data_IF_881311637761
#
_entry.id   IF_881311637761
#
_cell.length_a   1.000
_cell.length_b   1.000
_cell.length_c   1.000
_cell.angle_alpha   90.00
_cell.angle_beta   90.00
_cell.angle_gamma   90.00
#
_symmetry.space_group_name_H-M   'P 1'
#
loop_
_entity.id
_entity.type
_entity.pdbx_description
1 polymer ?
#
# COMPACT_ATOMS: atom_id res chain seq x y z
N UNK A 1 -20.54 -13.13 3.37
CA UNK A 1 -19.65 -12.17 2.75
C UNK A 1 -20.53 -10.67 3.22
N UNK A 2 -19.63 -9.85 4.07
CA UNK A 2 -20.63 -8.56 4.15
C UNK A 2 -20.65 -7.94 2.58
N UNK A 3 -21.76 -7.12 2.29
CA UNK A 3 -21.50 -6.12 1.51
C UNK A 3 -22.36 -4.74 2.00
N UNK A 4 -21.34 -3.61 0.85
CA UNK A 4 -21.95 -2.43 1.39
C UNK A 4 -23.74 -2.16 0.99
N UNK A 5 -24.08 -1.30 1.82
CA UNK A 5 -25.47 -0.53 0.94
C UNK A 5 -25.71 -0.30 -0.48
N UNK A 6 -24.44 0.15 -1.08
CA UNK A 6 -24.51 -0.21 -2.67
C UNK A 6 -23.21 -1.39 -2.84
N UNK A 7 -23.98 -2.71 -2.85
CA UNK A 7 -23.27 -3.85 -3.53
C UNK A 7 -21.84 -4.40 -3.42
N UNK A 8 -21.01 -3.25 -2.79
CA UNK A 8 -20.00 -3.65 -2.77
C UNK A 8 -19.25 -4.17 -1.49
N UNK A 9 -18.37 -5.67 -1.83
CA UNK A 9 -17.91 -6.59 -1.38
C UNK A 9 -16.83 -6.20 -0.32
N UNK A 10 -16.78 -6.38 1.39
CA UNK A 10 -15.84 -5.61 2.20
C UNK A 10 -14.89 -6.57 2.51
N UNK A 11 -14.20 -6.31 2.17
CA UNK A 11 -12.52 -7.29 1.83
C UNK A 11 -11.90 -7.41 3.30
N UNK A 12 -11.58 -6.35 4.16
CA UNK A 12 -11.33 -6.05 5.55
C UNK A 12 -11.97 -5.14 6.67
N UNK A 13 -11.87 -5.78 7.68
CA UNK A 13 -12.52 -5.20 9.19
C UNK A 13 -12.35 -5.16 10.22
N UNK A 14 -11.87 -4.01 11.17
CA UNK A 14 -11.50 -4.44 12.23
C UNK A 14 -12.53 -3.85 13.31
N UNK A 15 -13.04 -4.64 14.45
CA UNK A 15 -13.89 -4.51 14.93
C UNK A 15 -13.08 -4.67 16.64
N UNK A 16 -13.42 -3.67 17.39
CA UNK A 16 -12.84 -3.14 18.83
C UNK A 16 -11.18 -3.17 18.78
N UNK A 17 -10.40 -3.07 17.63
CA UNK A 17 -9.42 -2.45 17.86
C UNK A 17 -8.50 -2.12 18.56
N UNK A 18 -7.50 -2.35 19.68
CA UNK A 18 -6.94 -1.30 20.63
C UNK A 18 -5.73 -1.90 20.65
N UNK A 19 -4.66 -0.42 21.09
CA UNK A 19 -3.05 -0.97 20.74
C UNK A 19 -2.35 0.22 21.87
N UNK A 20 -1.97 -1.14 22.71
CA UNK A 20 -0.96 -0.24 23.94
C UNK A 20 0.31 -0.21 23.69
N UNK A 21 1.11 0.74 23.70
CA UNK A 21 2.42 0.30 23.83
C UNK A 21 3.64 0.61 24.96
N UNK A 22 4.11 0.18 25.39
CA UNK A 22 5.02 0.16 27.19
C UNK A 22 5.43 1.29 26.69
N UNK A 23 4.92 1.67 28.40
CA UNK A 23 5.06 1.11 29.31
C UNK A 23 3.33 1.13 29.81
N UNK A 24 2.80 2.63 29.47
CA UNK A 24 0.96 2.53 28.88
C UNK A 24 0.56 3.37 28.12
N UNK A 25 0.75 3.63 26.61
CA UNK A 25 0.53 4.58 26.11
C UNK A 25 -0.39 3.67 25.08
N UNK A 26 -1.73 4.33 25.36
CA UNK A 26 -3.10 4.00 24.52
C UNK A 26 -2.80 4.84 23.25
N UNK A 27 -2.13 4.25 21.85
CA UNK A 27 -2.02 4.60 20.75
C UNK A 27 -3.37 4.56 19.57
N UNK A 28 -4.33 3.53 20.00
CA UNK A 28 -5.08 3.16 19.19
C UNK A 28 -6.16 2.76 20.21
N UNK A 29 -8.09 2.96 20.04
CA UNK A 29 -8.70 2.87 21.22
C UNK A 29 -10.15 2.25 20.02
N UNK A 30 -10.21 1.64 20.49
CA UNK A 30 -11.74 1.04 19.76
C UNK A 30 -12.04 1.00 18.38
N UNK A 31 -10.88 0.78 17.59
CA UNK A 31 -10.98 0.96 16.12
C UNK A 31 -11.92 0.22 15.40
N UNK A 32 -12.82 0.55 14.95
CA UNK A 32 -14.47 0.25 14.61
C UNK A 32 -13.98 0.30 12.77
N UNK A 33 -13.59 -0.25 11.86
CA UNK A 33 -13.57 0.08 10.49
C UNK A 33 -13.28 -0.84 9.48
N UNK A 34 -14.19 -0.63 8.34
CA UNK A 34 -14.31 -1.57 7.35
C UNK A 34 -13.75 -1.29 6.09
N UNK A 35 -13.58 -1.75 4.99
CA UNK A 35 -13.75 -1.01 3.78
C UNK A 35 -13.74 -2.31 2.61
N UNK A 36 -14.27 -2.01 1.47
CA UNK A 36 -14.16 -2.43 0.58
C UNK A 36 -13.03 -2.21 -0.62
N UNK A 37 -13.26 -3.60 -1.53
CA UNK A 37 -12.11 -3.56 -2.98
C UNK A 37 -11.86 -1.96 -3.27
N UNK A 38 -10.82 -1.55 -4.03
CA UNK A 38 -11.33 -0.43 -4.88
C UNK A 38 -11.50 1.00 -4.27
N UNK A 39 -11.78 0.82 -2.05
CA UNK A 39 -11.55 2.27 -1.86
C UNK A 39 -10.34 2.95 -1.65
N UNK A 40 -10.59 4.53 -1.81
CA UNK A 40 -9.15 5.38 -1.75
C UNK A 40 -9.37 6.19 -0.20
N UNK A 41 -8.64 5.67 0.76
CA UNK A 41 -9.07 5.92 1.86
C UNK A 41 -8.00 6.89 2.25
N UNK A 42 -8.10 8.03 2.88
CA UNK A 42 -6.91 9.10 3.47
C UNK A 42 -6.79 9.07 4.90
N UNK A 43 -5.65 8.62 5.77
CA UNK A 43 -5.55 8.51 6.72
C UNK A 43 -5.07 10.04 7.72
N UNK A 44 -5.74 10.26 8.14
CA UNK A 44 -5.53 11.90 9.04
C UNK A 44 -5.08 11.89 10.36
N UNK A 45 -4.19 12.35 10.98
CA UNK A 45 -4.14 12.71 12.46
C UNK A 45 -2.81 13.29 12.70
N UNK A 46 -2.99 13.92 14.35
CA UNK A 46 -1.34 13.97 14.72
C UNK A 46 -0.29 13.33 14.55
N UNK A 47 1.09 14.07 15.28
CA UNK A 47 1.85 13.37 15.32
C UNK A 47 1.65 12.07 16.15
N UNK A 48 2.10 10.45 16.52
CA UNK A 48 1.85 9.74 17.51
C UNK A 48 0.40 9.41 17.75
N UNK A 49 -0.81 9.39 16.58
CA UNK A 49 -2.30 9.55 17.04
C UNK A 49 -2.05 7.74 16.54
N UNK A 50 -1.03 7.12 15.90
CA UNK A 50 -0.78 5.62 15.93
C UNK A 50 -1.44 5.64 14.15
N UNK A 51 -1.57 6.68 13.13
CA UNK A 51 -0.96 6.66 11.93
C UNK A 51 -0.17 4.85 11.21
N UNK A 52 0.69 5.30 11.52
CA UNK A 52 1.96 3.99 10.94
C UNK A 52 1.53 2.61 11.76
N UNK A 53 1.02 2.86 12.57
CA UNK A 53 0.82 1.48 13.82
C UNK A 53 -0.45 1.15 12.92
N UNK A 54 -1.31 1.83 12.84
CA UNK A 54 -2.61 1.21 12.29
C UNK A 54 -2.41 0.51 10.51
N UNK A 55 -1.30 1.09 10.38
CA UNK A 55 -1.09 0.51 8.78
C UNK A 55 -0.42 -0.80 8.94
N UNK A 56 0.39 -0.92 10.10
CA UNK A 56 1.29 -2.22 10.32
C UNK A 56 0.28 -3.59 10.87
N UNK A 57 -0.80 -2.65 11.72
CA UNK A 57 -2.39 -4.14 12.38
C UNK A 57 -2.63 -4.31 10.80
N UNK A 58 -2.90 -3.33 9.89
CA UNK A 58 -3.88 -3.87 8.68
C UNK A 58 -3.10 -4.57 7.92
N UNK A 59 -1.58 -4.42 7.82
CA UNK A 59 -0.36 -5.34 6.79
C UNK A 59 -0.52 -6.38 7.81
N UNK A 60 -1.01 -6.51 8.87
CA UNK A 60 -0.41 -7.71 9.88
C UNK A 60 0.84 -7.89 10.58
N UNK A 61 1.91 -6.93 10.04
CA UNK A 61 2.81 -7.30 10.64
C UNK A 61 2.92 -7.19 12.41
N UNK A 62 2.47 -6.26 12.74
CA UNK A 62 2.18 -5.72 14.40
C UNK A 62 1.23 -6.60 14.59
N UNK A 63 0.80 -7.70 15.15
CA UNK A 63 -0.47 -8.58 15.84
C UNK A 63 -0.56 -8.57 17.20
N UNK A 64 0.24 -7.58 17.59
CA UNK A 64 0.37 -8.00 19.41
C UNK A 64 -1.07 -5.96 19.50
N UNK A 65 -2.36 -6.66 19.58
CA UNK A 65 -3.81 -6.22 19.57
C UNK A 65 -4.83 -6.78 20.15
N UNK A 66 -5.54 -5.68 20.99
CA UNK A 66 -6.98 -6.14 21.26
C UNK A 66 -7.85 -6.14 20.33
N UNK A 67 -9.10 -7.22 20.26
CA UNK A 67 -9.67 -7.03 19.10
C UNK A 67 -10.07 -8.03 18.19
N UNK A 68 -10.56 -8.04 17.09
CA UNK A 68 -10.67 -8.71 16.04
C UNK A 68 -10.41 -8.12 14.77
N UNK A 69 -9.51 -8.93 13.66
CA UNK A 69 -9.44 -8.39 12.31
C UNK A 69 -9.93 -9.73 11.51
N UNK A 70 -10.79 -9.05 10.60
CA UNK A 70 -11.47 -9.98 9.71
C UNK A 70 -10.78 -9.95 8.23
N UNK A 71 -10.23 -11.20 7.61
CA UNK A 71 -9.42 -10.53 6.29
C UNK A 71 -10.63 -11.43 5.23
N UNK A 72 -10.66 -10.79 4.39
CA UNK A 72 -11.74 -12.08 3.06
C UNK A 72 -10.35 -12.48 2.65
N UNK A 73 -10.31 -14.07 2.27
CA UNK A 73 -8.97 -14.73 1.77
C UNK A 73 -8.71 -14.21 0.16
N UNK A 74 -7.86 -14.53 -0.25
CA UNK A 74 -7.03 -14.21 -1.36
C UNK A 74 -7.19 -12.97 -1.83
N UNK A 75 -6.76 -11.74 -0.78
CA UNK A 75 -6.21 -10.67 -1.08
C UNK A 75 -4.95 -10.58 -0.74
N UNK A 76 -4.12 -9.82 -1.65
CA UNK A 76 -2.90 -9.54 -1.28
C UNK A 76 -2.88 -7.81 -0.63
N UNK A 77 -1.85 -8.00 0.78
CA UNK A 77 -1.76 -6.18 0.98
C UNK A 77 -0.15 -6.07 1.12
N UNK A 78 0.11 -4.75 0.11
CA UNK A 78 1.85 -4.31 0.52
C UNK A 78 1.71 -3.15 1.20
N UNK A 79 2.77 -2.92 2.11
CA UNK A 79 2.75 -2.20 2.56
C UNK A 79 4.47 -1.20 2.41
N UNK A 80 3.96 -0.09 1.83
CA UNK A 80 5.61 0.97 2.17
C UNK A 80 5.55 1.45 3.38
N UNK A 81 6.82 1.31 4.42
CA UNK A 81 7.10 1.58 5.47
C UNK A 81 8.07 2.86 5.34
N UNK A 82 7.73 3.67 6.42
CA UNK A 82 8.18 5.11 6.25
C UNK A 82 9.94 4.77 6.38
N UNK A 83 10.68 4.14 6.98
CA UNK A 83 11.84 3.36 6.53
C UNK A 83 11.96 2.10 6.01
N UNK A 84 11.95 1.94 4.84
CA UNK A 84 12.22 0.66 4.23
C UNK A 84 13.48 -0.50 4.65
N UNK A 85 13.35 -1.15 4.75
CA UNK A 85 14.37 -2.30 5.16
C UNK A 85 14.84 -3.44 3.08
N UNK A 86 15.68 -2.88 2.68
CA UNK A 86 16.06 -3.59 1.67
C UNK A 86 17.40 -4.29 1.58
N UNK A 87 17.45 -5.36 1.00
CA UNK A 87 18.82 -5.92 0.78
C UNK A 87 19.57 -5.23 0.29
N UNK A 88 20.95 -4.64 1.29
CA UNK A 88 22.27 -3.86 0.98
C UNK A 88 23.06 -5.04 -0.04
N UNK A 89 22.86 -5.86 -0.36
CA UNK A 89 23.62 -6.35 -1.41
C UNK A 89 23.27 -6.49 -2.33
N UNK A 90 22.38 -6.09 -2.72
CA UNK A 90 21.64 -5.93 -4.20
C UNK A 90 21.83 -5.06 -4.72
N UNK A 91 21.10 -4.69 -6.19
CA UNK A 91 21.42 -3.29 -6.90
C UNK A 91 19.80 -3.03 -6.84
N UNK A 92 19.91 -1.67 -7.54
CA UNK A 92 18.81 -0.90 -7.63
C UNK A 92 17.45 -1.63 -7.93
N UNK A 93 18.39 -2.56 -9.58
CA UNK A 93 17.47 -3.56 -10.15
C UNK A 93 16.92 -4.70 -9.67
N UNK A 94 18.19 -5.20 -8.88
CA UNK A 94 17.26 -6.31 -8.14
C UNK A 94 16.44 -5.97 -7.22
N UNK A 95 16.39 -5.26 -6.54
CA UNK A 95 15.37 -5.10 -5.49
C UNK A 95 13.84 -4.88 -6.58
N UNK A 96 14.30 -3.76 -7.55
CA UNK A 96 13.08 -3.61 -8.31
C UNK A 96 12.12 -4.77 -9.02
N UNK A 97 13.17 -5.64 -9.34
CA UNK A 97 12.47 -6.73 -10.07
C UNK A 97 12.42 -8.00 -8.92
N UNK A 98 11.85 -7.74 -7.78
CA UNK A 98 11.74 -8.72 -6.69
C UNK A 98 9.94 -8.34 -6.50
N UNK A 99 9.47 -7.10 -7.38
CA UNK A 99 8.42 -6.64 -7.52
C UNK A 99 7.74 -7.41 -8.72
N UNK A 100 7.93 -7.90 -9.53
CA UNK A 100 7.76 -8.97 -10.82
C UNK A 100 8.62 -10.05 -10.96
N UNK A 101 8.67 -10.64 -9.49
CA UNK A 101 9.25 -11.55 -9.33
C UNK A 101 8.53 -13.11 -10.25
N UNK A 102 7.55 -13.41 -9.98
CA UNK A 102 6.59 -14.23 -10.91
C UNK A 102 6.91 -13.76 -12.31
N UNK A 103 6.88 -13.04 -12.97
CA UNK A 103 7.42 -12.89 -14.38
C UNK A 103 8.64 -12.80 -14.96
N UNK A 104 9.95 -12.26 -14.02
CA UNK A 104 11.06 -13.23 -14.38
C UNK A 104 11.05 -14.51 -14.50
N UNK A 105 10.64 -15.56 -13.45
CA UNK A 105 10.12 -16.71 -13.29
C UNK A 105 10.08 -17.47 -14.49
N UNK A 106 9.30 -16.96 -15.06
CA UNK A 106 8.52 -17.44 -16.23
C UNK A 106 9.83 -16.94 -17.42
N UNK A 107 10.33 -16.17 -17.15
CA UNK A 107 11.26 -15.96 -18.36
C UNK A 107 12.52 -17.01 -18.57
N UNK A 108 13.31 -16.92 -17.10
CA UNK A 108 14.41 -18.18 -16.32
C UNK A 108 13.47 -19.33 -16.82
N UNK A 109 12.97 -19.41 -16.80
CA UNK A 109 12.24 -21.21 -16.96
C UNK A 109 12.33 -21.49 -18.69
N UNK A 110 11.58 -20.14 -19.28
CA UNK A 110 11.30 -20.57 -21.05
C UNK A 110 13.00 -20.31 -21.62
N UNK A 111 13.52 -19.59 -20.45
CA UNK A 111 15.23 -19.78 -20.93
C UNK A 111 15.78 -21.55 -20.26
N UNK A 112 15.48 -22.00 -19.87
CA UNK A 112 16.10 -23.53 -19.24
C UNK A 112 15.00 -23.87 -20.02
N UNK A 113 14.23 -24.54 -20.20
CA UNK A 113 13.27 -24.77 -21.85
C UNK A 113 14.12 -24.95 -22.97
N UNK A 114 14.27 -23.78 -23.22
CA UNK A 114 14.89 -23.39 -24.37
C UNK A 114 16.45 -24.32 -24.59
N UNK A 115 17.07 -24.00 -23.61
CA UNK A 115 18.11 -24.90 -23.46
C UNK A 115 18.49 -26.48 -23.33
N UNK A 116 17.01 -27.07 -23.05
CA UNK A 116 17.11 -28.35 -22.63
C UNK A 116 16.62 -29.12 -24.39
N UNK A 117 16.68 -28.21 -25.39
CA UNK A 117 16.46 -28.76 -26.69
C UNK A 117 17.93 -29.11 -27.15
N UNK A 118 18.75 -28.68 -26.49
CA UNK A 118 19.93 -29.01 -26.78
C UNK A 118 20.52 -30.31 -25.97
N UNK A 119 19.72 -30.98 -25.35
CA UNK A 119 20.09 -31.89 -24.32
C UNK A 119 19.91 -33.72 -25.37
N UNK A 120 20.90 -34.20 -25.15
CA UNK A 120 20.95 -35.41 -25.66
C UNK A 120 20.19 -36.43 -25.42
N UNK A 121 19.52 -36.36 -24.05
CA UNK A 121 18.35 -37.52 -23.26
C UNK A 121 16.97 -36.81 -23.71
N UNK A 122 17.10 -35.55 -24.26
CA UNK A 122 15.47 -35.02 -24.69
C UNK A 122 15.52 -35.41 -26.08
N UNK A 123 16.76 -35.29 -27.33
CA UNK A 123 16.91 -35.54 -28.21
C UNK A 123 16.35 -36.99 -28.46
N UNK A 124 16.74 -37.96 -28.04
CA UNK A 124 17.18 -39.48 -27.65
C UNK A 124 15.67 -39.97 -27.56
N UNK A 125 14.50 -39.31 -26.86
CA UNK A 125 13.31 -39.74 -26.09
C UNK A 125 12.23 -38.58 -26.92
N UNK A 126 11.30 -39.45 -27.83
CA UNK A 126 10.27 -38.39 -28.23
C UNK A 126 9.56 -38.11 -27.12
N UNK A 127 9.11 -38.88 -25.95
CA UNK A 127 8.03 -38.11 -25.51
C UNK A 127 8.43 -37.10 -24.17
N UNK A 128 9.77 -36.59 -23.89
CA UNK A 128 10.59 -35.97 -23.49
C UNK A 128 10.83 -34.56 -24.40
N UNK A 129 11.06 -34.95 -25.40
CA UNK A 129 10.76 -33.84 -26.54
C UNK A 129 9.48 -33.23 -26.72
N UNK A 130 8.71 -34.06 -27.12
CA UNK A 130 6.84 -33.78 -26.67
C UNK A 130 6.47 -32.16 -25.53
N UNK A 131 7.23 -33.29 -24.45
CA UNK A 131 6.61 -32.56 -22.93
C UNK A 131 7.45 -31.11 -23.29
N UNK A 132 8.52 -31.30 -23.49
CA UNK A 132 9.13 -30.11 -23.61
C UNK A 132 9.07 -28.63 -24.57
N UNK A 133 8.27 -29.51 -25.68
CA UNK A 133 7.66 -28.38 -26.64
C UNK A 133 6.16 -27.87 -26.22
N UNK A 134 5.17 -28.40 -25.51
CA UNK A 134 4.05 -28.54 -24.79
C UNK A 134 4.36 -27.29 -23.86
N UNK A 135 5.46 -27.18 -22.94
CA UNK A 135 5.56 -26.67 -21.76
C UNK A 135 5.97 -24.95 -22.17
N UNK A 136 7.17 -25.15 -23.64
CA UNK A 136 7.56 -23.87 -23.93
C UNK A 136 6.05 -23.27 -24.52
N UNK A 137 5.33 -24.08 -25.42
CA UNK A 137 4.26 -23.34 -26.03
C UNK A 137 3.25 -22.78 -24.89
N UNK A 138 3.29 -23.07 -23.41
CA UNK A 138 2.65 -22.45 -22.57
C UNK A 138 3.48 -21.17 -21.87
N UNK A 139 4.36 -21.66 -21.81
CA UNK A 139 5.10 -20.17 -21.56
C UNK A 139 5.18 -18.97 -22.46
N UNK A 140 5.30 -19.17 -23.52
CA UNK A 140 5.01 -18.19 -24.54
C UNK A 140 4.00 -17.45 -24.60
N UNK A 141 2.61 -18.52 -24.53
CA UNK A 141 1.45 -17.73 -24.45
C UNK A 141 1.37 -16.99 -23.26
N UNK A 142 2.05 -17.35 -21.96
CA UNK A 142 2.10 -16.56 -20.75
C UNK A 142 2.85 -15.11 -20.87
N UNK A 143 3.86 -15.21 -22.05
CA UNK A 143 5.06 -14.51 -21.87
C UNK A 143 4.73 -13.41 -23.32
N UNK A 144 3.57 -13.78 -24.25
CA UNK A 144 2.79 -12.96 -24.89
C UNK A 144 1.38 -11.69 -24.62
N UNK A 145 0.90 -12.73 -23.39
CA UNK A 145 -0.40 -12.54 -22.50
C UNK A 145 -0.23 -11.32 -22.06
N UNK A 146 1.11 -11.35 -20.93
CA UNK A 146 1.79 -10.28 -20.02
C UNK A 146 3.08 -9.47 -20.57
N UNK A 147 3.18 -9.38 -21.89
CA UNK A 147 3.49 -8.55 -22.44
C UNK A 147 5.20 -8.83 -22.18
N UNK A 148 5.81 -9.75 -21.57
CA UNK A 148 7.09 -10.40 -20.76
C UNK A 148 8.20 -9.65 -21.79
N UNK A 149 8.46 -9.56 -22.89
CA UNK A 149 9.60 -8.83 -23.86
C UNK A 149 9.42 -7.88 -23.36
N UNK A 150 8.67 -6.97 -22.80
CA UNK A 150 9.28 -5.81 -22.47
C UNK A 150 8.78 -5.21 -21.84
N UNK A 151 9.57 -6.43 -20.56
CA UNK A 151 9.41 -6.13 -18.83
C UNK A 151 10.54 -5.17 -18.77
N UNK A 152 11.93 -5.45 -19.05
CA UNK A 152 12.78 -4.56 -19.07
C UNK A 152 12.31 -2.73 -18.80
N UNK A 153 11.80 -2.58 -20.52
CA UNK A 153 11.73 -1.11 -20.30
C UNK A 153 10.11 -0.60 -19.37
N UNK A 154 9.28 -1.85 -18.56
CA UNK A 154 8.54 -1.52 -18.38
C UNK A 154 9.16 -0.82 -16.94
N UNK A 155 10.48 -1.97 -16.34
CA UNK A 155 10.51 -1.67 -15.07
C UNK A 155 11.62 -0.53 -15.10
N UNK A 156 12.42 0.00 -16.11
CA UNK A 156 12.83 1.53 -16.29
C UNK A 156 11.72 2.63 -16.69
N UNK A 157 10.97 2.58 -16.78
CA UNK A 157 9.96 3.58 -17.00
C UNK A 157 9.36 3.28 -15.50
N UNK A 158 8.94 2.84 -15.20
CA UNK A 158 8.40 2.80 -13.77
C UNK A 158 9.88 3.73 -12.61
N UNK A 159 10.68 2.87 -12.73
CA UNK A 159 11.94 3.67 -12.06
C UNK A 159 12.15 5.00 -12.15
N UNK A 160 12.07 5.57 -13.41
CA UNK A 160 12.46 6.77 -14.30
C UNK A 160 11.19 7.88 -13.91
N UNK A 161 9.79 7.23 -13.74
CA UNK A 161 8.52 8.28 -12.80
C UNK A 161 8.56 8.19 -11.64
N UNK A 162 9.56 7.23 -10.70
CA UNK A 162 9.85 7.94 -9.62
C UNK A 162 11.14 8.47 -9.32
N UNK A 163 11.60 8.68 -10.16
CA UNK A 163 13.12 9.01 -10.25
C UNK A 163 13.89 7.81 -9.23
N UNK A 164 14.00 6.51 -8.75
CA UNK A 164 15.35 5.93 -8.77
C UNK A 164 16.29 5.89 -9.20
N UNK A 165 17.35 5.73 -8.11
CA UNK A 165 18.71 5.78 -8.68
C UNK A 165 19.07 4.69 -10.10
N UNK A 166 20.21 4.89 -10.41
CA UNK A 166 20.78 3.95 -11.45
C UNK A 166 20.27 2.71 -11.63
N UNK A 167 20.26 1.92 -12.18
CA UNK A 167 19.84 0.12 -12.17
C UNK A 167 21.00 -0.48 -11.68
N UNK A 168 22.27 -0.23 -11.93
CA UNK A 168 23.57 -1.23 -11.51
C UNK A 168 23.54 -0.27 -10.09
N UNK A 169 23.27 0.52 -9.25
CA UNK A 169 23.84 1.56 -8.00
C UNK A 169 23.52 -0.08 -6.78
N UNK A 170 24.26 0.16 -5.80
CA UNK A 170 24.23 -0.92 -4.80
C UNK A 170 23.09 -0.28 -4.01
N UNK A 171 22.77 -0.89 -3.30
CA UNK A 171 21.41 -0.12 -2.04
C UNK A 171 22.36 0.25 -1.08
N UNK A 172 23.34 -0.65 -0.93
CA UNK A 172 24.15 -0.09 0.64
C UNK A 172 24.46 1.70 0.24
N UNK A 173 24.44 2.16 -0.40
CA UNK A 173 25.16 3.95 -0.49
C UNK A 173 24.02 4.50 -0.48
N UNK A 174 22.68 3.77 -0.80
CA UNK A 174 21.87 5.06 -0.98
C UNK A 174 21.36 5.55 0.27
N UNK A 175 20.98 7.10 -0.08
CA UNK A 175 19.97 7.42 1.07
C UNK A 175 18.63 7.47 0.83
N UNK A 176 18.23 7.47 2.61
CA UNK A 176 17.07 7.02 3.11
C UNK A 176 16.08 7.42 1.86
N UNK A 177 16.01 8.53 1.24
CA UNK A 177 14.90 9.13 0.40
C UNK A 177 15.22 8.43 -0.75
N UNK A 178 16.21 7.85 -1.65
CA UNK A 178 16.40 7.10 -2.61
C UNK A 178 15.93 5.50 -2.27
N UNK A 179 16.02 4.97 -1.48
CA UNK A 179 15.76 3.29 -0.69
C UNK A 179 14.37 3.61 -1.15
N UNK A 180 13.71 4.87 -0.14
CA UNK A 180 12.04 4.74 0.00
C UNK A 180 11.53 4.97 -1.51
N UNK A 181 12.13 5.32 -2.75
CA UNK A 181 11.59 5.90 -3.73
C UNK A 181 11.44 4.10 -4.66
N UNK A 182 13.26 3.48 -4.27
CA UNK A 182 13.43 2.40 -5.24
C UNK A 182 11.83 1.13 -3.99
N UNK A 183 11.94 1.27 -3.00
CA UNK A 183 10.97 0.25 -2.04
C UNK A 183 9.87 0.59 -2.65
N UNK A 184 8.97 2.12 -2.72
CA UNK A 184 8.04 2.01 -3.41
C UNK A 184 7.61 1.77 -4.71
N UNK A 185 8.95 2.05 -5.77
CA UNK A 185 8.63 1.55 -7.55
C UNK A 185 8.66 -0.09 -7.53
N UNK A 186 9.33 -1.15 -6.51
CA UNK A 186 9.13 -2.25 -5.98
C UNK A 186 7.71 -2.86 -5.85
N UNK A 187 7.18 -1.87 -5.11
CA UNK A 187 5.49 -2.46 -4.61
C UNK A 187 4.67 -1.90 -5.43
N UNK A 188 4.49 -0.92 -6.17
CA UNK A 188 3.77 -0.50 -7.34
C UNK A 188 3.81 -1.38 -8.57
N UNK A 189 4.88 -2.20 -8.46
CA UNK A 189 5.34 -3.44 -10.01
C UNK A 189 4.65 -4.41 -9.71
N UNK A 190 4.28 -4.61 -7.70
CA UNK A 190 3.88 -6.02 -7.25
C UNK A 190 2.15 -6.03 -7.47
N UNK A 191 1.57 -4.79 -7.49
CA UNK A 191 0.29 -4.32 -7.91
C UNK A 191 -1.00 -5.46 -6.75
N UNK A 192 -0.32 -5.08 -5.60
CA UNK A 192 -1.15 -5.81 -4.27
C UNK A 192 -2.58 -5.19 -4.37
N UNK A 193 -3.23 -6.15 -3.67
CA UNK A 193 -5.26 -6.28 -3.95
C UNK A 193 -5.01 -4.79 -2.67
N UNK A 194 -4.32 -4.85 -2.11
CA UNK A 194 -4.36 -3.38 -0.89
C UNK A 194 -3.49 -2.95 -0.99
N UNK A 195 -3.22 -1.80 -1.27
CA UNK A 195 -1.86 -0.60 -0.75
C UNK A 195 -2.01 -0.13 0.57
N UNK A 196 -0.96 -0.08 1.14
CA UNK A 196 -0.98 0.55 2.59
C UNK A 196 0.38 1.72 2.56
N UNK A 197 0.86 2.68 2.43
CA UNK A 197 1.22 4.06 2.03
C UNK A 197 1.44 4.67 3.15
N UNK A 198 2.69 4.77 3.89
CA UNK A 198 2.86 5.58 5.20
C UNK A 198 3.27 7.06 4.09
N UNK A 199 3.30 7.92 4.33
CA UNK A 199 3.84 9.08 3.97
C UNK A 199 4.46 9.24 2.12
N UNK A 200 3.79 8.73 1.43
CA UNK A 200 4.18 8.36 0.20
C UNK A 200 5.01 9.23 -0.54
N UNK A 201 4.60 10.71 -0.70
CA UNK A 201 5.06 11.49 -1.47
C UNK A 201 6.06 12.44 -0.53
N UNK A 202 6.40 11.53 0.85
CA UNK A 202 7.70 12.07 1.30
C UNK A 202 9.25 12.06 -0.26
N UNK A 203 10.40 12.95 -0.12
CA UNK A 203 11.22 12.94 -0.54
C UNK A 203 10.92 12.46 -2.19
N UNK A 204 9.48 12.65 -2.65
CA UNK A 204 9.70 12.64 -4.26
C UNK A 204 9.28 14.79 -4.62
N UNK A 205 9.51 14.96 -5.76
CA UNK A 205 8.99 15.91 -6.16
C UNK A 205 8.02 15.65 -6.93
N UNK A 206 7.62 17.43 -7.63
CA UNK A 206 6.52 17.58 -7.38
C UNK A 206 5.40 16.74 -9.21
N UNK A 207 6.76 16.41 -9.99
CA UNK A 207 6.22 15.52 -11.05
C UNK A 207 6.03 14.25 -10.63
N UNK A 208 6.97 13.90 -9.71
CA UNK A 208 6.78 11.94 -9.27
C UNK A 208 5.59 12.19 -8.42
N UNK A 209 5.10 13.18 -7.70
CA UNK A 209 3.95 12.94 -6.95
C UNK A 209 2.92 13.44 -7.79
N UNK A 210 2.42 14.14 -8.68
CA UNK A 210 1.18 13.96 -9.74
C UNK A 210 1.10 12.59 -10.90
N UNK A 211 3.00 11.98 -11.03
CA UNK A 211 2.73 10.56 -11.42
C UNK A 211 1.93 9.72 -10.71
N UNK A 212 2.50 9.65 -8.91
CA UNK A 212 2.09 8.81 -8.35
C UNK A 212 0.47 8.98 -8.10
N UNK A 213 -0.11 10.23 -7.96
CA UNK A 213 -1.59 10.30 -7.73
C UNK A 213 -2.50 10.24 -9.05
N UNK A 214 -2.06 10.08 -10.42
CA UNK A 214 -2.39 9.17 -11.35
C UNK A 214 -2.37 8.05 -11.19
N UNK A 215 -1.34 7.66 -11.32
CA UNK A 215 -1.17 5.73 -10.24
C UNK A 215 -2.19 5.49 -9.88
N UNK A 216 -2.35 6.08 -8.41
CA UNK A 216 -3.11 5.51 -7.13
C UNK A 216 -4.61 5.62 -7.39
N UNK A 217 -4.74 6.97 -8.13
CA UNK A 217 -6.20 7.11 -8.66
C UNK A 217 -6.74 6.20 -9.66
N UNK A 218 -5.99 5.25 -10.49
CA UNK A 218 -6.33 4.61 -11.44
C UNK A 218 -6.19 3.05 -11.02
N UNK A 219 -5.60 2.97 -9.84
CA UNK A 219 -5.78 1.64 -9.02
C UNK A 219 -6.40 0.40 -9.17
N UNK A 220 -6.62 -0.29 -9.27
CA UNK A 220 -7.75 -1.25 -9.51
C UNK A 220 -8.31 -1.46 -7.80
N UNK A 221 -7.21 -1.40 -7.11
CA UNK A 221 -7.11 -2.45 -5.85
C UNK A 221 -7.40 -0.94 -4.39
N UNK A 222 -7.65 -1.50 -3.15
CA UNK A 222 -7.57 -0.78 -2.10
C UNK A 222 -6.54 0.39 -1.61
N UNK A 223 -6.45 0.88 -1.91
CA UNK A 223 -5.50 2.13 -1.46
C UNK A 223 -5.91 2.65 -0.40
N UNK A 224 -4.59 2.80 1.25
CA UNK A 224 -4.72 3.49 2.38
C UNK A 224 -3.42 4.24 2.73
N UNK A 225 -3.51 5.29 2.25
CA UNK A 225 -2.47 6.24 2.47
C UNK A 225 -2.22 7.19 3.48
N UNK A 226 -1.30 7.44 4.31
CA UNK A 226 -1.08 8.23 5.52
C UNK A 226 -0.40 9.33 4.64
N UNK A 227 -0.98 10.38 4.84
CA UNK A 227 -0.09 11.83 4.14
C UNK A 227 -0.66 12.76 5.11
N UNK A 228 0.27 13.73 4.66
CA UNK A 228 -0.34 15.58 5.19
C UNK A 228 -0.24 15.89 3.61
N UNK A 229 -0.11 15.49 2.73
CA UNK A 229 0.00 16.18 1.54
C UNK A 229 -1.24 16.21 1.26
N UNK A 230 -1.83 17.80 0.88
CA UNK A 230 -3.18 18.33 0.69
C UNK A 230 -4.02 17.43 -0.72
N UNK A 231 -3.47 18.11 -1.37
CA UNK A 231 -3.60 17.81 -2.88
C UNK A 231 -3.54 16.36 -3.27
N UNK A 232 -3.10 15.40 -2.80
CA UNK A 232 -2.73 13.76 -2.67
C UNK A 232 -4.29 13.54 -2.30
N UNK A 233 -4.61 14.10 -1.31
CA UNK A 233 -6.30 13.84 -0.54
C UNK A 233 -7.11 14.03 -1.09
N UNK A 234 -7.11 15.15 -1.86
CA UNK A 234 -8.60 15.78 -2.56
C UNK A 234 -8.43 15.17 -4.26
N UNK A 235 -7.61 14.64 -4.55
CA UNK A 235 -7.45 14.15 -6.10
C UNK A 235 -7.79 12.37 -5.92
N UNK A 236 -6.84 12.03 -5.02
CA UNK A 236 -7.20 10.94 -4.80
C UNK A 236 -8.19 9.80 -3.37
N UNK A 237 -8.48 11.15 -2.44
CA UNK A 237 -9.08 10.33 -1.67
C UNK A 237 -10.98 10.67 -1.61
N UNK A 238 -11.23 8.95 -1.85
CA UNK A 238 -12.72 9.15 -1.62
C UNK A 238 -13.40 9.03 -0.35
N UNK A 239 -12.16 8.19 0.98
CA UNK A 239 -13.15 8.37 1.86
C UNK A 239 -11.76 9.35 2.42
N UNK A 240 -11.94 9.87 4.09
CA UNK A 240 -11.04 10.28 4.75
C UNK A 240 -11.18 9.33 6.21
N UNK A 241 -10.25 9.38 6.68
CA UNK A 241 -10.10 8.37 8.36
C UNK A 241 -9.16 9.31 9.74
N UNK A 242 -10.07 10.04 9.85
CA UNK A 242 -9.09 11.11 11.00
C UNK A 242 -9.15 10.04 12.07
N UNK A 243 -7.73 9.65 12.91
CA UNK A 243 -7.19 9.31 14.00
C UNK A 243 -7.03 10.64 14.79
N UNK A 244 -8.35 10.77 16.07
CA UNK A 244 -7.76 11.34 17.13
C UNK A 244 -8.09 10.78 18.47
N UNK A 245 -7.32 11.74 19.41
CA UNK A 245 -7.05 10.62 20.80
C UNK A 245 -7.24 9.03 20.52
N UNK A 246 -6.84 8.41 19.50
CA UNK A 246 -6.60 6.92 19.48
C UNK A 246 -7.75 6.64 18.68
N UNK A 247 -9.07 7.27 19.12
CA UNK A 247 -10.23 7.22 17.97
C UNK A 247 -10.37 7.08 16.71
N UNK A 248 -10.72 5.96 15.77
CA UNK A 248 -10.96 6.26 13.89
C UNK A 248 -12.32 6.97 14.02
N UNK A 249 -12.51 8.39 13.07
CA UNK A 249 -13.48 9.38 12.55
C UNK A 249 -13.33 8.73 11.00
N UNK A 250 -14.71 7.43 10.39
CA UNK A 250 -14.69 7.94 8.63
C UNK A 250 -15.22 9.15 8.66
N UNK A 251 -14.90 9.36 7.56
CA UNK A 251 -16.33 10.43 6.59
C UNK A 251 -15.70 10.29 4.68
N UNK A 252 -17.02 10.19 4.79
CA UNK A 252 -17.22 10.05 2.94
C UNK A 252 -16.88 11.10 2.35
N UNK A 253 -15.69 11.50 1.73
CA UNK A 253 -15.40 12.78 0.71
C UNK A 253 -14.19 12.83 1.03
N UNK A 254 -13.65 13.90 0.17
CA UNK A 254 -12.39 14.30 0.16
C UNK A 254 -11.67 15.21 0.95
N UNK A 255 -10.61 16.12 1.31
CA UNK A 255 -10.00 16.56 2.15
C UNK A 255 -10.85 17.79 2.31
N UNK A 256 -10.97 18.39 1.25
CA UNK A 256 -11.91 19.74 1.36
C UNK A 256 -13.21 19.79 2.26
N UNK A 257 -13.99 18.60 1.99
CA UNK A 257 -14.93 18.35 2.35
C UNK A 257 -15.33 17.79 3.99
N UNK A 258 -13.75 17.01 3.94
CA UNK A 258 -13.68 16.96 5.86
C UNK A 258 -13.46 18.12 6.76
N UNK A 259 -12.43 19.18 6.08
CA UNK A 259 -12.15 19.82 7.00
C UNK A 259 -12.83 20.95 6.87
N UNK A 260 -14.11 21.05 5.91
CA UNK A 260 -15.23 21.65 6.27
C UNK A 260 -16.24 21.37 7.45
N UNK A 261 -16.51 20.20 7.53
CA UNK A 261 -16.90 19.23 8.25
C UNK A 261 -16.32 19.58 9.82
N UNK A 262 -15.20 18.92 9.73
CA UNK A 262 -14.26 19.65 11.09
C UNK A 262 -14.41 20.39 11.74
N UNK A 263 -14.21 21.83 10.70
CA UNK A 263 -14.43 23.07 11.29
C UNK A 263 -15.85 23.03 11.92
N UNK A 264 -17.03 22.51 11.34
CA UNK A 264 -18.50 23.02 11.74
C UNK A 264 -18.14 21.83 12.97
N UNK A 265 -17.77 20.68 13.39
CA UNK A 265 -17.56 19.71 14.66
C UNK A 265 -17.40 21.15 15.94
N UNK A 266 -16.00 21.51 15.53
CA UNK A 266 -14.78 22.24 16.77
C UNK A 266 -15.60 23.27 17.03
N UNK A 267 -16.39 24.23 16.17
CA UNK A 267 -17.39 25.18 16.82
C UNK A 267 -18.01 24.62 17.60
N UNK A 268 -19.14 23.63 17.13
CA UNK A 268 -19.84 23.07 18.02
C UNK A 268 -19.30 22.40 19.80
N UNK A 269 -18.90 22.30 19.48
CA UNK A 269 -18.14 21.71 20.32
C UNK A 269 -17.44 22.84 21.62
N UNK A 270 -17.14 23.69 20.75
CA UNK A 270 -16.48 25.03 22.15
C UNK A 270 -17.50 25.64 22.38
N UNK A 271 -18.27 25.90 21.47
CA UNK A 271 -20.00 26.17 22.11
C UNK A 271 -20.07 25.32 23.19
N UNK A 272 -20.25 23.76 23.23
CA UNK A 272 -20.90 23.24 24.00
C UNK A 272 -19.83 23.24 25.59
N UNK A 273 -18.69 23.33 25.33
CA UNK A 273 -17.66 23.26 26.52
C UNK A 273 -17.56 25.33 26.81
N UNK A 274 -18.20 26.15 26.41
CA UNK A 274 -18.39 27.25 26.73
C UNK A 274 -19.44 27.19 27.71
N UNK A 275 -20.52 26.53 27.58
CA UNK A 275 -21.74 26.40 28.33
C UNK A 275 -21.66 25.64 29.29
N UNK A 276 -21.02 24.71 29.49
CA UNK A 276 -20.30 24.04 30.18
C UNK A 276 -19.84 24.25 31.48
N UNK A 277 -18.32 25.14 31.18
CA UNK A 277 -17.65 26.26 32.01
C UNK A 277 -18.89 27.62 32.36
N UNK A 278 -19.42 27.82 31.80
CA UNK A 278 -20.04 28.97 32.19
C UNK A 278 -21.42 28.51 33.70
N UNK A 279 -21.60 27.25 33.36
CA UNK A 279 -22.66 26.47 34.26
C UNK A 279 -21.86 25.94 35.62
N UNK A 280 -20.75 25.48 35.72
CA UNK A 280 -19.54 25.65 36.50
C UNK A 280 -19.33 26.28 36.90
N UNK A 281 -18.87 27.83 36.70
CA UNK A 281 -18.48 28.59 37.04
C UNK A 281 -20.34 29.49 38.20
N UNK A 282 -20.91 29.09 38.12
CA UNK A 282 -22.19 29.86 38.34
C UNK A 282 -22.63 28.75 40.01
N UNK A 283 -22.46 27.30 39.58
CA UNK A 283 -22.07 26.49 41.00
C UNK A 283 -21.14 26.42 41.79
N UNK A 284 -19.86 27.64 41.70
CA UNK A 284 -19.22 28.10 42.38
C UNK A 284 -19.51 29.23 43.29
N UNK A 285 -20.71 29.92 42.90
CA UNK A 285 -21.15 31.10 43.38
C UNK A 285 -22.00 31.23 44.56
#
# INVERSE_FOLDING_TARGET
>A
MSTTPEGRQIIFSMVNVSKIHPPQKQVLKDIYISFYYGAKIGVLGLNGSGKSTLLKIIAGIDKDYIGDIHRSPGYQFGLLEQEPQLDATKTVMDIVREGVSQYTQILTEFEAVNQGFSDEDVLADPDKMDKLINRQAQLQELIDQHDLWNLDSRLERAMDALRCPESDTPISILSGGERRRVALCRLLLQEPDVLLLDEPTNHLDAESVDWLEQHLKQYKGTVIAVTHDRYFLDNVAGWILELDRGEGIPWKGNYTSWLEQKQERLKQEEKSESKRQKTLARELE
#
